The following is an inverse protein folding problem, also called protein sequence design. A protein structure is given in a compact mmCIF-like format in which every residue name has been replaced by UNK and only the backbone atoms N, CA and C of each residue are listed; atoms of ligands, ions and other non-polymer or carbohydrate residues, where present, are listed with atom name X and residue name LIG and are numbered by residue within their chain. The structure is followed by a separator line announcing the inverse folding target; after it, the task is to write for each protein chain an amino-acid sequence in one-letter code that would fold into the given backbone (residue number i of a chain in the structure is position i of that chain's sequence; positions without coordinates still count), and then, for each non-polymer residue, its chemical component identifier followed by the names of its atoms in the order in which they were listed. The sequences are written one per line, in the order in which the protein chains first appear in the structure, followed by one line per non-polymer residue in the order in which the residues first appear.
data_IF_617563835013
#
_entry.id   IF_617563835013
#
_cell.length_a   1.000
_cell.length_b   1.000
_cell.length_c   1.000
_cell.angle_alpha   90.00
_cell.angle_beta   90.00
_cell.angle_gamma   90.00
#
_symmetry.space_group_name_H-M   'P 1'
#
loop_
_entity.id
_entity.type
_entity.pdbx_description
1 polymer ?
#
# COMPACT_ATOMS: atom_id res chain seq x y z
N UNK A 1 -49.88 55.55 35.98
CA UNK A 1 -47.89 55.24 35.53
C UNK A 1 -47.49 54.49 36.16
N UNK A 2 -46.29 53.83 36.17
CA UNK A 2 -45.39 52.85 36.14
C UNK A 2 -45.70 51.69 36.54
N UNK A 3 -45.87 51.23 34.63
CA UNK A 3 -45.80 49.30 35.13
C UNK A 3 -45.54 49.20 33.20
N UNK A 4 -44.57 49.79 32.57
CA UNK A 4 -44.21 49.03 31.38
C UNK A 4 -42.42 49.52 31.05
N UNK A 5 -41.37 48.71 31.79
CA UNK A 5 -40.30 48.88 31.68
C UNK A 5 -39.57 47.56 32.35
N UNK A 6 -40.17 46.25 31.92
CA UNK A 6 -39.40 44.41 31.93
C UNK A 6 -39.76 43.91 31.58
N UNK A 7 -39.40 44.21 29.76
CA UNK A 7 -39.41 42.99 28.91
C UNK A 7 -38.69 43.32 28.12
N UNK A 8 -37.36 43.97 27.69
CA UNK A 8 -36.24 43.87 26.96
C UNK A 8 -35.26 43.92 27.48
N UNK A 9 -34.99 42.49 27.91
CA UNK A 9 -33.29 41.94 28.32
C UNK A 9 -33.17 40.53 28.63
N UNK A 10 -33.71 39.83 27.28
CA UNK A 10 -33.25 38.62 27.37
C UNK A 10 -33.42 37.89 25.69
N UNK A 11 -32.96 38.96 24.70
CA UNK A 11 -32.39 38.82 23.20
C UNK A 11 -31.38 38.47 22.83
N UNK A 12 -30.24 38.92 23.19
CA UNK A 12 -29.08 38.99 22.92
C UNK A 12 -28.09 37.95 23.67
N UNK A 13 -27.69 37.02 22.77
CA UNK A 13 -26.17 35.98 23.28
C UNK A 13 -26.58 34.73 22.60
N UNK A 14 -26.81 34.58 21.55
CA UNK A 14 -26.59 32.77 20.75
C UNK A 14 -25.64 33.62 19.07
N UNK A 15 -24.67 34.26 19.42
CA UNK A 15 -23.45 34.34 17.96
C UNK A 15 -22.41 33.64 19.04
N UNK A 16 -23.38 32.12 18.74
CA UNK A 16 -21.58 31.45 18.73
C UNK A 16 -20.70 31.29 17.78
N UNK A 17 -19.38 31.49 18.40
CA UNK A 17 -18.53 31.24 17.05
C UNK A 17 -18.26 30.58 15.78
N UNK A 18 -18.69 30.97 14.70
CA UNK A 18 -18.88 29.74 13.68
C UNK A 18 -17.49 30.29 12.98
N UNK A 19 -16.49 29.90 13.39
CA UNK A 19 -15.28 30.10 12.64
C UNK A 19 -15.04 29.07 11.56
N UNK A 20 -15.16 29.37 10.28
CA UNK A 20 -14.95 28.46 9.12
C UNK A 20 -13.95 27.81 9.60
N UNK A 21 -13.62 26.64 9.64
CA UNK A 21 -12.09 26.06 9.29
C UNK A 21 -11.90 26.40 8.03
N UNK A 22 -11.19 27.58 7.58
CA UNK A 22 -10.22 27.99 6.58
C UNK A 22 -9.48 26.32 6.12
N UNK A 23 -10.31 25.88 5.01
CA UNK A 23 -9.33 24.65 4.40
C UNK A 23 -7.88 25.09 4.10
N UNK A 24 -7.45 24.92 5.02
CA UNK A 24 -5.98 25.53 4.78
C UNK A 24 -5.22 24.65 3.99
N UNK A 25 -5.13 24.68 2.07
CA UNK A 25 -4.46 24.04 1.08
C UNK A 25 -3.20 23.37 1.46
N UNK A 26 -3.18 22.21 1.03
CA UNK A 26 -2.31 21.18 1.72
C UNK A 26 -0.94 22.04 0.84
N UNK A 27 0.23 22.05 1.53
CA UNK A 27 1.59 23.09 1.16
C UNK A 27 1.92 22.13 -0.29
N UNK A 28 2.04 22.52 -1.48
CA UNK A 28 2.98 22.21 -2.42
C UNK A 28 3.64 20.98 -2.67
N UNK A 29 4.04 20.21 -3.19
CA UNK A 29 4.45 18.90 -3.07
C UNK A 29 6.21 19.08 -3.31
N UNK A 30 6.74 18.72 -2.30
CA UNK A 30 8.19 19.24 -2.37
C UNK A 30 8.69 18.28 -3.69
N UNK A 31 9.62 19.87 -4.48
CA UNK A 31 10.46 19.60 -5.51
C UNK A 31 11.35 18.75 -5.24
N UNK A 32 12.01 18.82 -4.40
CA UNK A 32 13.51 17.80 -3.82
C UNK A 32 13.33 17.08 -2.47
N UNK A 33 13.43 15.89 -2.16
CA UNK A 33 13.51 14.87 -1.48
C UNK A 33 14.47 15.66 -0.20
N UNK A 34 14.16 15.74 0.82
CA UNK A 34 15.11 15.61 1.59
C UNK A 34 16.11 14.64 1.78
N UNK A 35 17.91 14.83 1.60
CA UNK A 35 18.73 14.06 1.27
C UNK A 35 18.64 13.53 2.91
N UNK A 36 19.03 12.05 3.02
CA UNK A 36 19.28 11.72 4.41
C UNK A 36 20.53 12.26 4.75
N UNK A 37 20.62 13.33 5.87
CA UNK A 37 21.43 13.73 6.65
C UNK A 37 21.63 13.01 7.42
N UNK A 38 23.11 13.08 7.68
CA UNK A 38 24.25 12.08 8.91
C UNK A 38 23.57 12.70 9.87
N UNK A 39 22.05 12.39 10.32
CA UNK A 39 21.25 12.62 11.78
C UNK A 39 21.31 10.88 12.37
N UNK A 40 22.31 10.52 13.22
CA UNK A 40 22.19 9.15 14.03
C UNK A 40 20.77 9.46 14.15
N UNK A 41 20.29 7.68 14.12
CA UNK A 41 19.03 7.54 14.78
C UNK A 41 18.94 8.26 15.72
N UNK A 42 17.65 8.72 16.18
CA UNK A 42 17.15 9.00 17.39
C UNK A 42 17.38 7.97 18.35
N UNK A 43 18.73 8.47 19.15
CA UNK A 43 19.27 7.27 20.72
C UNK A 43 17.98 6.81 21.59
N UNK A 44 17.52 5.68 21.04
CA UNK A 44 16.52 4.97 21.33
C UNK A 44 16.70 4.88 22.88
N UNK A 45 16.03 5.50 23.63
CA UNK A 45 15.52 5.20 25.47
C UNK A 45 16.43 4.17 25.27
N UNK A 46 17.40 3.44 26.24
CA UNK A 46 17.90 1.95 26.24
C UNK A 46 16.42 1.84 27.38
N UNK A 47 15.60 1.04 26.62
CA UNK A 47 14.95 0.05 27.13
C UNK A 47 15.92 -1.59 27.72
N UNK A 48 16.50 -1.34 29.01
CA UNK A 48 17.08 -2.47 29.89
C UNK A 48 16.47 -3.35 29.64
N UNK A 49 15.70 -3.86 28.57
CA UNK A 49 15.18 -5.75 28.29
C UNK A 49 16.79 -6.33 28.28
N UNK A 50 16.53 -7.17 29.36
CA UNK A 50 17.99 -7.68 29.57
C UNK A 50 18.45 -8.87 28.14
N UNK A 51 18.43 -8.37 27.62
CA UNK A 51 19.08 -9.46 26.06
C UNK A 51 19.48 -10.99 26.71
N UNK A 52 18.77 -11.53 26.66
CA UNK A 52 19.61 -12.79 26.87
C UNK A 52 20.11 -13.44 25.34
N UNK A 53 21.53 -12.87 24.89
CA UNK A 53 21.83 -13.51 23.54
C UNK A 53 21.41 -14.96 23.77
N UNK A 54 20.08 -15.47 23.03
CA UNK A 54 20.21 -16.42 22.53
C UNK A 54 20.58 -16.38 21.32
N UNK A 55 21.33 -17.15 21.03
CA UNK A 55 21.83 -17.84 19.98
C UNK A 55 20.76 -18.53 19.58
N UNK A 56 20.16 -17.32 18.58
CA UNK A 56 18.73 -18.19 17.95
C UNK A 56 19.87 -19.53 16.60
N UNK A 57 20.16 -19.84 17.14
CA UNK A 57 20.57 -21.38 16.02
C UNK A 57 19.37 -21.77 15.69
N UNK A 58 18.83 -21.24 14.44
CA UNK A 58 17.41 -21.24 14.26
C UNK A 58 16.66 -20.13 13.15
N UNK A 59 17.40 -19.36 13.06
CA UNK A 59 17.24 -18.30 12.16
C UNK A 59 16.49 -19.11 10.86
N UNK A 60 15.40 -19.35 10.69
CA UNK A 60 14.43 -20.04 9.85
C UNK A 60 15.06 -19.30 8.51
N UNK A 61 15.90 -19.49 7.65
CA UNK A 61 16.04 -18.86 6.53
C UNK A 61 14.70 -19.16 5.67
N UNK A 62 14.00 -17.57 5.56
CA UNK A 62 12.35 -17.80 5.21
C UNK A 62 12.50 -18.10 3.74
N UNK A 63 11.30 -18.81 3.26
CA UNK A 63 11.02 -18.90 1.65
C UNK A 63 12.43 -18.19 0.47
N UNK A 64 12.72 -18.37 -0.71
CA UNK A 64 12.48 -17.75 -1.47
C UNK A 64 11.70 -16.70 -1.56
N UNK A 65 12.09 -15.27 -2.08
CA UNK A 65 11.19 -14.48 -2.95
C UNK A 65 11.05 -15.25 -4.32
N UNK A 66 9.62 -14.24 -4.18
CA UNK A 66 8.75 -15.19 -5.30
C UNK A 66 9.70 -14.49 -6.62
N UNK A 67 9.95 -15.27 -7.89
CA UNK A 67 10.95 -14.90 -8.72
C UNK A 67 9.54 -15.14 -10.30
N UNK A 68 8.74 -14.05 -10.38
CA UNK A 68 7.64 -14.35 -11.55
C UNK A 68 7.44 -12.85 -12.51
N UNK A 69 7.37 -12.69 -13.14
CA UNK A 69 7.32 -11.60 -14.41
C UNK A 69 6.39 -12.11 -15.12
N UNK A 70 4.85 -11.41 -14.48
CA UNK A 70 3.52 -10.89 -15.59
C UNK A 70 3.89 -10.43 -16.21
N UNK A 71 2.55 -9.67 -17.09
CA UNK A 71 2.59 -8.83 -18.20
C UNK A 71 2.56 -6.98 -17.26
N UNK A 72 1.75 -7.09 -16.64
CA UNK A 72 2.16 -6.11 -15.49
C UNK A 72 2.62 -5.92 -14.29
N UNK A 73 2.98 -7.26 -13.31
CA UNK A 73 3.75 -7.28 -12.84
C UNK A 73 4.89 -8.22 -12.24
N UNK A 74 5.96 -7.55 -11.70
CA UNK A 74 6.82 -8.36 -11.27
C UNK A 74 6.52 -8.68 -9.66
N UNK A 75 7.20 -10.23 -9.11
CA UNK A 75 7.20 -10.06 -7.58
C UNK A 75 8.52 -9.77 -7.24
N UNK A 76 8.64 -9.50 -6.09
CA UNK A 76 9.89 -8.55 -4.82
C UNK A 76 10.93 -9.88 -5.50
N UNK A 77 11.49 -10.82 -5.64
CA UNK A 77 12.50 -11.53 -6.32
C UNK A 77 13.32 -10.93 -7.45
N UNK A 78 12.54 -10.25 -8.40
CA UNK A 78 12.77 -9.37 -9.80
C UNK A 78 13.53 -8.47 -9.56
N UNK A 79 13.32 -7.55 -8.11
CA UNK A 79 13.49 -6.52 -7.65
C UNK A 79 15.03 -6.52 -6.91
N UNK A 80 15.13 -8.19 -5.92
CA UNK A 80 15.93 -8.15 -5.27
C UNK A 80 17.54 -8.61 -5.47
N UNK A 81 17.39 -9.06 -6.98
CA UNK A 81 18.72 -9.20 -7.76
C UNK A 81 19.60 -8.04 -7.51
N UNK A 82 19.14 -6.72 -7.61
CA UNK A 82 19.79 -5.70 -7.20
C UNK A 82 19.31 -4.46 -6.01
N UNK A 83 18.42 -4.50 -5.62
CA UNK A 83 17.58 -4.25 -3.93
C UNK A 83 18.19 -5.04 -3.02
N UNK A 84 18.81 -5.73 -2.89
CA UNK A 84 19.59 -6.45 -1.60
C UNK A 84 21.04 -6.59 -1.53
N UNK A 85 21.52 -6.82 -0.15
CA UNK A 85 22.83 -6.68 0.12
C UNK A 85 23.60 -5.11 -0.56
N UNK A 86 22.36 -4.37 0.22
CA UNK A 86 23.12 -2.94 -0.17
C UNK A 86 23.19 -2.30 0.84
N UNK A 87 24.44 -1.64 1.22
CA UNK A 87 25.28 -0.87 2.37
C UNK A 87 25.38 0.46 2.72
N UNK A 88 24.53 1.02 3.51
CA UNK A 88 25.42 2.89 3.62
C UNK A 88 26.80 3.00 4.02
N UNK A 89 27.42 4.20 4.08
CA UNK A 89 28.80 4.69 4.13
C UNK A 89 29.26 4.39 5.45
N UNK A 90 28.21 3.56 6.55
CA UNK A 90 28.97 3.48 7.95
C UNK A 90 28.78 1.75 7.70
N UNK A 91 28.68 1.06 6.45
CA UNK A 91 28.37 -0.13 6.58
C UNK A 91 27.29 -1.25 6.66
N UNK A 92 25.99 -0.39 7.58
CA UNK A 92 24.87 -1.12 7.33
C UNK A 92 24.15 -1.26 6.83
N UNK A 93 23.18 -2.53 6.96
CA UNK A 93 22.63 -3.21 5.62
C UNK A 93 21.61 -2.61 5.50
N UNK A 94 20.90 -1.58 4.52
CA UNK A 94 20.07 -0.65 3.92
C UNK A 94 19.34 -2.07 2.68
N UNK A 95 19.36 -2.93 2.30
CA UNK A 95 18.60 -3.88 1.89
C UNK A 95 17.02 -3.44 1.90
N UNK A 96 16.69 -3.48 0.75
CA UNK A 96 15.43 -2.69 0.40
C UNK A 96 14.42 -4.12 0.78
N UNK A 97 14.94 -5.30 0.21
CA UNK A 97 13.79 -6.58 0.19
C UNK A 97 13.98 -7.01 1.81
N UNK A 98 15.43 -7.45 2.54
CA UNK A 98 15.06 -7.70 3.39
C UNK A 98 14.11 -6.71 4.27
N UNK A 99 14.23 -5.44 4.43
CA UNK A 99 13.25 -4.39 4.89
C UNK A 99 11.88 -4.83 4.67
N UNK A 100 11.71 -4.83 3.53
CA UNK A 100 10.19 -4.92 3.20
C UNK A 100 9.40 -6.27 3.54
N UNK A 101 10.28 -7.31 3.63
CA UNK A 101 9.90 -8.59 3.44
C UNK A 101 9.71 -8.96 5.19
N UNK A 102 9.84 -8.09 6.30
CA UNK A 102 9.43 -7.86 7.48
C UNK A 102 8.37 -7.45 7.38
N UNK A 103 7.74 -6.85 6.82
CA UNK A 103 6.44 -5.84 7.12
C UNK A 103 5.17 -6.44 6.67
N UNK A 104 3.72 -6.11 7.23
CA UNK A 104 2.51 -6.36 6.53
C UNK A 104 2.69 -6.21 5.33
N UNK A 105 3.31 -5.30 4.64
CA UNK A 105 2.90 -5.41 2.91
C UNK A 105 3.12 -6.80 2.53
N UNK A 106 4.61 -7.34 2.69
CA UNK A 106 4.45 -8.74 2.21
C UNK A 106 3.84 -9.58 2.70
N UNK A 107 3.13 -9.20 3.95
CA UNK A 107 2.76 -10.72 4.37
C UNK A 107 1.08 -10.00 4.09
N UNK A 108 0.76 -9.30 3.47
CA UNK A 108 -0.94 -8.84 3.63
C UNK A 108 -1.78 -9.89 2.82
N UNK A 109 -1.09 -10.55 2.16
CA UNK A 109 -1.91 -11.93 1.45
C UNK A 109 -2.30 -13.23 2.14
N UNK A 110 -0.76 -13.32 3.16
CA UNK A 110 -0.57 -14.69 3.92
C UNK A 110 -0.78 -14.93 5.12
N UNK A 111 -1.32 -13.48 5.90
CA UNK A 111 -2.09 -13.05 7.35
C UNK A 111 -2.99 -13.66 7.40
N UNK A 112 -3.01 -15.10 8.11
CA UNK A 112 -4.09 -16.20 8.47
C UNK A 112 -5.49 -16.16 9.30
N UNK A 113 -5.44 -14.30 9.71
CA UNK A 113 -6.36 -14.00 10.74
C UNK A 113 -6.72 -13.47 9.30
N UNK A 114 -6.38 -12.33 8.51
CA UNK A 114 -7.29 -11.72 7.60
C UNK A 114 -7.90 -12.74 6.70
N UNK A 115 -7.33 -13.67 6.30
CA UNK A 115 -8.08 -14.71 5.50
C UNK A 115 -9.24 -15.36 6.14
N UNK A 116 -8.83 -15.60 7.04
CA UNK A 116 -10.22 -16.62 8.26
C UNK A 116 -11.38 -15.41 8.19
N UNK A 117 -10.96 -14.31 8.12
CA UNK A 117 -11.82 -12.76 8.30
C UNK A 117 -12.71 -12.65 7.31
N UNK A 118 -11.99 -12.98 6.09
CA UNK A 118 -12.77 -12.95 4.93
C UNK A 118 -13.34 -13.84 4.38
N UNK A 119 -12.87 -15.14 4.79
CA UNK A 119 -13.53 -16.26 4.67
C UNK A 119 -15.00 -16.21 5.59
N UNK A 120 -14.60 -15.69 6.45
CA UNK A 120 -16.30 -15.27 7.70
C UNK A 120 -17.20 -15.15 7.22
N UNK A 121 -17.17 -13.70 6.08
CA UNK A 121 -17.73 -12.78 5.59
C UNK A 121 -18.46 -13.39 4.50
N UNK A 122 -17.55 -14.30 3.80
CA UNK A 122 -18.14 -15.19 2.45
C UNK A 122 -18.77 -16.22 2.86
N UNK A 123 -18.90 -17.02 4.33
CA UNK A 123 -19.28 -18.03 4.68
C UNK A 123 -20.67 -16.72 5.50
N UNK A 124 -20.76 -16.26 5.56
CA UNK A 124 -22.39 -15.53 6.47
C UNK A 124 -22.95 -15.10 5.77
N UNK A 125 -22.09 -14.08 4.22
CA UNK A 125 -22.40 -13.76 3.27
C UNK A 125 -22.65 -14.39 1.13
N UNK A 126 -23.08 -15.63 1.75
CA UNK A 126 -22.25 -15.90 0.36
C UNK A 126 -22.90 -15.48 -1.07
N UNK A 127 -24.38 -15.10 -0.65
CA UNK A 127 -24.95 -14.13 -1.79
C UNK A 127 -23.81 -13.01 -2.51
N UNK A 128 -23.08 -12.52 -1.42
CA UNK A 128 -22.04 -11.25 -1.64
C UNK A 128 -20.23 -11.75 -1.44
N UNK A 129 -20.57 -13.24 -1.71
CA UNK A 129 -19.35 -13.28 -2.19
C UNK A 129 -17.97 -12.97 -2.93
N UNK A 130 -18.62 -12.87 -4.22
CA UNK A 130 -17.83 -12.40 -5.07
C UNK A 130 -17.39 -11.03 -4.90
N UNK A 131 -18.36 -10.33 -4.40
CA UNK A 131 -18.09 -8.41 -3.99
C UNK A 131 -16.80 -8.45 -2.98
N UNK A 132 -16.88 -9.52 -1.77
CA UNK A 132 -16.45 -9.30 -0.49
C UNK A 132 -14.72 -9.73 -1.12
N UNK A 133 -14.77 -11.01 -1.83
CA UNK A 133 -13.20 -11.20 -2.13
C UNK A 133 -12.51 -10.32 -2.98
N UNK A 134 -13.41 -9.61 -4.06
CA UNK A 134 -13.15 -8.71 -5.20
C UNK A 134 -12.51 -7.35 -4.43
N UNK A 135 -13.29 -6.90 -3.43
CA UNK A 135 -13.05 -5.46 -2.30
C UNK A 135 -11.93 -6.13 -1.15
N UNK A 136 -11.70 -7.00 -0.77
CA UNK A 136 -10.31 -7.02 0.20
C UNK A 136 -9.11 -7.30 -1.12
N UNK A 137 -9.44 -8.50 -2.11
CA UNK A 137 -8.24 -8.41 -2.62
C UNK A 137 -7.19 -7.54 -3.53
N UNK A 138 -7.86 -6.21 -3.37
CA UNK A 138 -7.54 -4.58 -3.89
C UNK A 138 -6.24 -4.32 -3.93
N UNK A 139 -6.36 -4.51 -2.01
CA UNK A 139 -5.18 -3.97 -1.23
C UNK A 139 -4.37 -5.03 -0.97
N UNK A 140 -4.93 -5.75 -0.77
CA UNK A 140 -3.74 -6.97 0.17
C UNK A 140 -3.46 -8.53 -1.01
N UNK A 141 -3.80 -8.53 -2.16
CA UNK A 141 -3.45 -9.11 -3.15
C UNK A 141 -3.60 -7.93 -4.82
N UNK A 142 -2.95 -7.11 -4.68
CA UNK A 142 -2.90 -5.94 -5.37
C UNK A 142 -2.61 -6.42 -7.00
N UNK A 143 -1.77 -7.24 -7.42
CA UNK A 143 -1.05 -7.43 -8.35
C UNK A 143 -1.90 -8.65 -9.11
N UNK A 144 -2.22 -9.57 -8.20
CA UNK A 144 -3.32 -10.48 -8.70
C UNK A 144 -4.69 -10.01 -9.14
N UNK A 145 -5.11 -9.11 -8.14
CA UNK A 145 -6.55 -8.31 -8.41
C UNK A 145 -6.45 -7.42 -9.55
N UNK A 146 -5.37 -6.54 -9.56
CA UNK A 146 -5.30 -6.02 -11.17
C UNK A 146 -5.21 -6.34 -12.21
N UNK A 147 -4.37 -7.55 -12.09
CA UNK A 147 -3.94 -8.12 -13.51
C UNK A 147 -5.20 -9.26 -13.91
N UNK A 148 -6.18 -9.62 -12.63
CA UNK A 148 -7.61 -9.91 -13.13
C UNK A 148 -8.37 -8.61 -13.77
N UNK A 149 -8.45 -7.55 -13.25
CA UNK A 149 -9.59 -6.60 -13.52
C UNK A 149 -8.92 -6.15 -14.96
N UNK A 150 -7.97 -6.22 -15.45
CA UNK A 150 -7.28 -6.20 -16.69
C UNK A 150 -7.95 -6.75 -18.18
N UNK A 151 -8.31 -8.51 -16.99
CA UNK A 151 -9.17 -9.14 -18.37
C UNK A 151 -10.13 -9.24 -18.12
N UNK A 152 -10.89 -7.90 -17.69
CA UNK A 152 -12.51 -8.05 -17.43
C UNK A 152 -12.52 -9.24 -16.25
N UNK A 153 -12.31 -9.64 -15.08
CA UNK A 153 -12.45 -10.51 -13.82
C UNK A 153 -12.70 -9.85 -12.78
N UNK A 154 -13.04 -10.41 -11.91
CA UNK A 154 -12.96 -10.38 -10.16
C UNK A 154 -11.46 -10.74 -9.82
N UNK A 155 -11.36 -9.83 -8.60
CA UNK A 155 -10.64 -10.55 -7.87
C UNK A 155 -11.24 -12.28 -6.62
N UNK A 156 -10.71 -13.12 -6.99
CA UNK A 156 -11.21 -14.44 -6.15
C UNK A 156 -10.53 -14.76 -5.32
N UNK A 157 -10.27 -14.91 -4.12
CA UNK A 157 -9.78 -15.77 -3.01
C UNK A 157 -9.54 -16.83 -2.96
N UNK A 158 -10.83 -17.49 -2.81
CA UNK A 158 -10.96 -18.81 -2.26
C UNK A 158 -11.59 -19.69 -3.61
N UNK A 159 -11.62 -20.68 -3.26
CA UNK A 159 -11.73 -22.49 -4.54
C UNK A 159 -10.20 -22.58 -5.22
N UNK A 160 -11.01 -23.52 -6.06
CA UNK A 160 -9.75 -23.99 -7.24
C UNK A 160 -9.45 -23.45 -7.59
N UNK A 161 -10.41 -22.42 -8.17
CA UNK A 161 -9.41 -21.60 -8.80
C UNK A 161 -9.04 -20.24 -8.42
N UNK A 162 -9.24 -20.06 -7.14
CA UNK A 162 -8.97 -18.70 -6.08
C UNK A 162 -7.17 -18.16 -6.24
N UNK A 163 -7.06 -17.10 -6.33
CA UNK A 163 -5.97 -16.88 -5.85
C UNK A 163 -4.82 -17.35 -4.73
N UNK A 164 -5.83 -17.89 -3.76
CA UNK A 164 -5.00 -18.72 -2.77
C UNK A 164 -4.90 -20.53 -3.02
N UNK A 165 -5.30 -20.80 -4.44
CA UNK A 165 -4.86 -21.94 -4.40
C UNK A 165 -3.69 -21.80 -5.46
N UNK A 166 -2.68 -22.96 -5.31
CA UNK A 166 -1.44 -22.49 -5.86
C UNK A 166 -0.97 -23.41 -7.22
N UNK A 167 -2.20 -23.91 -7.75
CA UNK A 167 -2.74 -24.16 -9.39
C UNK A 167 -3.06 -22.68 -9.95
N UNK A 168 -3.64 -21.93 -9.30
CA UNK A 168 -3.62 -20.32 -9.98
C UNK A 168 -2.51 -19.64 -10.77
N UNK A 169 -2.65 -19.53 -12.29
CA UNK A 169 -1.80 -18.75 -12.49
C UNK A 169 -1.28 -17.24 -11.85
N UNK A 170 -1.83 -16.58 -11.25
CA UNK A 170 -1.88 -15.32 -10.27
C UNK A 170 -1.33 -15.55 -8.65
N UNK A 171 -0.90 -16.86 -8.73
CA UNK A 171 -1.02 -17.37 -7.29
C UNK A 171 0.20 -16.60 -7.01
N UNK A 172 1.61 -16.76 -7.53
CA UNK A 172 2.58 -15.86 -6.72
C UNK A 172 2.78 -14.22 -6.66
N UNK A 173 1.67 -13.85 -7.79
CA UNK A 173 1.69 -12.41 -7.64
C UNK A 173 0.67 -11.72 -6.57
N UNK A 174 -0.70 -12.62 -6.41
CA UNK A 174 -1.29 -12.70 -4.98
C UNK A 174 -0.26 -12.86 -3.63
N UNK A 175 0.40 -13.97 -3.66
CA UNK A 175 0.93 -13.90 -2.10
C UNK A 175 2.57 -13.42 -2.21
N UNK A 176 2.77 -12.63 -3.17
CA UNK A 176 3.83 -11.73 -2.48
C UNK A 176 3.29 -10.59 -2.07
N UNK A 177 1.94 -10.43 -1.91
CA UNK A 177 1.45 -9.59 -1.05
C UNK A 177 1.45 -7.75 -1.38
N UNK A 178 1.57 -6.73 -1.11
CA UNK A 178 1.77 -5.48 -1.11
C UNK A 178 3.13 -5.34 -1.87
N UNK A 179 3.79 -5.81 -3.06
CA UNK A 179 5.05 -6.29 -3.53
C UNK A 179 5.24 -4.47 -4.11
N UNK A 180 6.84 -4.66 -4.35
CA UNK A 180 7.79 -3.75 -4.87
C UNK A 180 6.80 -3.06 -6.05
N UNK A 181 6.40 -3.63 -6.90
CA UNK A 181 5.85 -3.54 -8.15
C UNK A 181 4.14 -2.78 -8.48
N UNK A 182 3.87 -2.56 -7.39
CA UNK A 182 2.57 -2.29 -6.89
C UNK A 182 2.84 -0.60 -6.12
N UNK A 183 3.47 -0.43 -5.26
CA UNK A 183 3.48 0.78 -5.16
C UNK A 183 4.63 1.70 -5.94
N UNK A 184 5.17 0.68 -6.26
CA UNK A 184 6.19 1.84 -7.50
C UNK A 184 5.71 2.30 -8.57
N UNK A 185 4.53 1.34 -9.04
CA UNK A 185 3.77 1.86 -10.26
C UNK A 185 2.57 2.62 -10.02
N UNK A 186 2.01 3.00 -9.00
CA UNK A 186 1.08 3.70 -9.15
C UNK A 186 1.11 5.11 -9.02
N UNK A 187 0.37 6.19 -9.79
CA UNK A 187 0.79 6.96 -10.52
C UNK A 187 0.47 8.40 -9.31
N UNK A 188 0.73 9.47 -9.40
CA UNK A 188 0.58 10.44 -8.67
C UNK A 188 -0.67 11.18 -8.93
N UNK A 189 -1.76 10.84 -10.05
CA UNK A 189 -2.81 11.35 -10.24
C UNK A 189 -4.04 10.93 -9.35
N UNK A 190 -4.99 12.46 -9.04
CA UNK A 190 -5.57 11.91 -7.89
C UNK A 190 -5.57 11.24 -6.37
N UNK A 191 -3.93 11.33 -6.29
CA UNK A 191 -3.34 10.40 -5.03
C UNK A 191 -3.81 11.57 -3.91
N UNK A 192 -4.77 11.06 -2.45
CA UNK A 192 -4.77 12.33 -1.76
C UNK A 192 -6.24 12.30 -1.99
N UNK A 193 -7.25 11.70 -2.35
CA UNK A 193 -7.85 12.30 -2.60
C UNK A 193 -9.40 11.25 -3.12
N UNK A 194 -10.55 11.34 -2.78
CA UNK A 194 -11.83 10.23 -3.24
C UNK A 194 -11.19 9.63 -4.13
N UNK A 195 -10.91 9.97 -5.37
CA UNK A 195 -10.89 8.84 -6.41
C UNK A 195 -10.07 8.08 -6.22
N UNK A 196 -9.01 8.36 -5.68
CA UNK A 196 -7.68 6.64 -4.87
C UNK A 196 -7.97 6.03 -3.81
N UNK A 197 -8.86 6.59 -3.27
CA UNK A 197 -9.57 5.91 -1.82
C UNK A 197 -9.75 4.42 -2.13
N UNK A 198 -9.96 3.70 -1.14
CA UNK A 198 -10.60 2.35 -1.13
C UNK A 198 -9.63 1.01 -2.20
N UNK A 199 -8.86 1.42 -2.65
CA UNK A 199 -7.76 0.41 -3.18
C UNK A 199 -7.88 1.32 -4.75
N UNK A 200 -8.41 2.35 -5.10
CA UNK A 200 -8.59 3.30 -6.70
C UNK A 200 -7.71 3.93 -6.99
N UNK A 201 -6.04 3.38 -6.93
CA UNK A 201 -5.15 3.80 -6.78
C UNK A 201 -4.59 3.48 -8.66
N UNK A 202 -3.80 4.40 -9.47
CA UNK A 202 -4.18 4.45 -10.21
C UNK A 202 -2.68 3.52 -11.29
N UNK A 203 -2.64 2.56 -11.82
CA UNK A 203 -1.51 1.97 -12.20
C UNK A 203 -2.03 1.97 -14.32
N UNK A 204 -0.77 1.94 -14.78
CA UNK A 204 -1.31 2.11 -16.41
C UNK A 204 -0.70 0.69 -16.55
N UNK A 205 -1.82 0.07 -16.90
CA UNK A 205 -2.25 -1.56 -17.85
C UNK A 205 -2.32 -1.34 -19.25
N UNK A 206 -1.51 -0.23 -19.85
CA UNK A 206 -1.31 0.06 -21.03
C UNK A 206 0.05 -0.89 -22.00
N UNK A 207 0.85 0.54 -20.78
CA UNK A 207 2.28 -0.11 -21.52
C UNK A 207 2.74 -1.18 -20.68
N UNK A 208 3.20 -2.10 -21.98
CA UNK A 208 3.59 -3.37 -21.35
C UNK A 208 5.50 -3.33 -21.28
N UNK A 209 6.33 -4.40 -21.11
CA UNK A 209 7.72 -4.64 -21.02
C UNK A 209 7.90 -4.23 -22.79
N UNK A 210 9.29 -3.39 -22.15
CA UNK A 210 9.98 -3.28 -21.90
C UNK A 210 9.90 -1.59 -21.52
N UNK A 211 8.82 -1.14 -22.34
CA UNK A 211 8.02 0.27 -21.80
C UNK A 211 7.45 0.46 -20.09
N UNK A 212 7.36 -0.37 -19.37
CA UNK A 212 6.42 -0.47 -18.11
C UNK A 212 7.50 0.82 -17.40
N UNK A 213 6.58 1.72 -16.11
CA UNK A 213 7.77 2.74 -16.15
C UNK A 213 7.46 2.13 -14.34
N UNK A 214 8.40 2.21 -13.85
CA UNK A 214 8.35 2.42 -12.33
C UNK A 214 9.01 3.74 -11.63
N UNK A 215 8.48 4.02 -10.31
CA UNK A 215 8.98 5.17 -9.89
C UNK A 215 9.72 4.76 -8.59
N UNK A 216 10.50 5.88 -8.46
CA UNK A 216 12.01 6.40 -7.45
C UNK A 216 12.16 7.23 -6.52
N UNK A 217 12.62 7.49 -5.68
CA UNK A 217 12.52 8.92 -5.04
C UNK A 217 14.01 9.37 -5.44
N UNK A 218 14.52 8.84 -6.34
CA UNK A 218 16.12 9.13 -7.31
C UNK A 218 15.99 9.42 -8.75
N UNK A 219 16.54 9.73 -9.03
CA UNK A 219 17.18 9.86 -10.37
C UNK A 219 17.84 9.17 -10.86
N UNK A 220 17.64 8.52 -12.00
CA UNK A 220 18.50 7.21 -11.96
C UNK A 220 19.14 7.79 -13.64
N UNK A 221 20.40 7.45 -13.51
CA UNK A 221 21.32 7.58 -14.91
C UNK A 221 20.86 6.44 -15.71
N UNK A 222 20.87 6.80 -17.08
CA UNK A 222 20.82 5.99 -18.28
C UNK A 222 21.43 4.59 -18.26
N UNK A 223 22.41 4.32 -17.75
CA UNK A 223 22.71 3.06 -17.84
C UNK A 223 22.50 2.31 -16.81
N UNK A 224 22.39 2.76 -15.42
CA UNK A 224 21.55 1.76 -14.24
C UNK A 224 20.36 2.04 -14.93
N UNK A 225 19.33 2.67 -15.18
CA UNK A 225 17.90 2.57 -15.73
C UNK A 225 18.21 1.50 -17.07
N UNK A 226 19.09 1.49 -17.71
CA UNK A 226 19.07 0.17 -18.67
C UNK A 226 19.41 -1.21 -18.26
N UNK A 227 20.13 -1.11 -17.18
CA UNK A 227 20.31 -2.91 -16.24
C UNK A 227 18.80 -2.84 -15.67
N UNK A 228 18.92 -1.46 -14.88
CA UNK A 228 16.75 -1.80 -14.48
C UNK A 228 16.15 -2.48 -15.20
N UNK A 229 16.12 -1.61 -16.36
CA UNK A 229 15.03 -2.44 -17.12
C UNK A 229 15.32 -3.36 -17.83
N UNK A 230 16.39 -3.86 -18.17
CA UNK A 230 16.67 -5.27 -18.69
C UNK A 230 16.52 -6.55 -18.04
N UNK A 231 16.94 -6.66 -16.63
CA UNK A 231 16.54 -7.26 -15.47
C UNK A 231 15.12 -7.58 -15.15
N UNK A 232 14.66 -5.94 -14.74
CA UNK A 232 13.07 -6.38 -14.30
C UNK A 232 11.87 -5.75 -15.01
N UNK A 233 12.66 -5.64 -16.34
CA UNK A 233 11.12 -5.16 -17.01
C UNK A 233 10.99 -3.53 -17.42
N UNK A 234 11.06 -2.83 -16.07
CA UNK A 234 10.96 -1.90 -15.59
C UNK A 234 11.79 -0.34 -15.64
N UNK A 235 11.44 0.30 -17.22
CA UNK A 235 12.65 2.00 -16.68
C UNK A 235 12.00 2.51 -15.65
N UNK A 236 13.03 2.97 -14.64
CA UNK A 236 12.87 3.84 -13.43
C UNK A 236 13.08 4.97 -13.78
N UNK A 237 12.28 6.08 -13.29
CA UNK A 237 11.69 7.70 -13.51
C UNK A 237 11.74 8.31 -11.80
N UNK A 238 12.00 9.36 -11.76
CA UNK A 238 11.68 9.73 -10.60
C UNK A 238 10.34 10.02 -10.17
N UNK A 239 9.81 9.78 -8.85
CA UNK A 239 8.66 9.55 -8.52
C UNK A 239 8.21 10.53 -7.09
N UNK A 240 8.21 11.97 -6.88
CA UNK A 240 8.22 12.12 -5.40
C UNK A 240 6.99 12.02 -4.55
N UNK A 241 5.62 11.74 -5.18
CA UNK A 241 4.85 11.44 -4.70
C UNK A 241 4.60 9.96 -3.80
N UNK A 242 5.75 9.05 -4.11
CA UNK A 242 6.02 7.83 -3.26
C UNK A 242 6.13 8.10 -1.74
N UNK A 243 6.68 9.19 -1.49
CA UNK A 243 7.23 9.54 -0.22
C UNK A 243 5.99 10.24 0.77
N UNK A 244 4.87 10.49 0.07
CA UNK A 244 4.03 11.06 0.45
C UNK A 244 2.83 10.59 1.33
N UNK A 245 1.92 10.31 2.34
CA UNK A 245 0.99 9.74 2.96
C UNK A 245 -0.36 9.60 2.66
N UNK A 246 -0.13 10.32 1.06
CA UNK A 246 -1.00 10.27 0.18
C UNK A 246 -1.58 9.06 -0.95
N UNK A 247 -0.17 8.01 -0.81
CA UNK A 247 0.37 7.08 -1.50
C UNK A 247 -0.59 5.92 -0.86
N UNK A 248 -0.39 6.08 0.25
CA UNK A 248 -0.36 5.10 1.76
C UNK A 248 -2.40 5.06 1.62
N UNK A 249 -2.78 6.17 1.71
CA UNK A 249 -4.05 6.80 1.78
C UNK A 249 -5.33 5.87 0.52
N UNK A 250 -4.37 5.89 -0.85
CA UNK A 250 -5.00 4.74 -1.67
C UNK A 250 -5.93 3.72 -0.98
N UNK A 251 -4.97 3.25 -0.02
CA UNK A 251 -5.82 1.45 0.40
C UNK A 251 -6.25 1.71 1.73
N UNK A 252 -5.60 2.59 2.38
CA UNK A 252 -5.91 2.85 4.35
C UNK A 252 -6.78 3.90 4.35
N UNK A 253 -7.04 4.98 3.82
CA UNK A 253 -8.69 5.47 3.46
C UNK A 253 -9.59 4.48 2.70
N UNK A 254 -10.14 3.74 3.71
CA UNK A 254 -11.18 2.57 3.20
C UNK A 254 -12.42 2.83 3.45
N UNK A 255 -13.88 3.51 2.40
CA UNK A 255 -15.09 3.19 2.27
C UNK A 255 -15.27 2.19 1.85
N UNK A 256 -15.88 1.14 2.70
CA UNK A 256 -16.94 -0.39 2.69
C UNK A 256 -18.45 0.45 2.09
N UNK A 257 -19.15 -0.09 1.55
CA UNK A 257 -20.35 -0.44 2.06
C UNK A 257 -20.54 -0.97 3.25
N UNK A 258 -22.18 -1.10 3.69
CA UNK A 258 -22.21 -1.73 4.47
C UNK A 258 -23.31 -2.78 4.20
N UNK A 259 -24.05 -3.82 4.97
CA UNK A 259 -24.74 -4.97 5.10
C UNK A 259 -26.03 -4.78 5.61
N UNK A 260 -27.09 -4.54 5.11
CA UNK A 260 -28.38 -4.36 6.05
C UNK A 260 -28.99 -5.73 7.01
N UNK A 261 -29.81 -5.87 7.55
CA UNK A 261 -30.14 -6.84 8.33
C UNK A 261 -31.06 -7.55 7.21
N UNK A 262 -31.16 -7.03 5.73
CA UNK A 262 -32.14 -8.07 4.83
C UNK A 262 -30.85 -8.74 3.96
N UNK A 263 -29.50 -8.42 3.79
CA UNK A 263 -28.52 -8.78 3.09
C UNK A 263 -28.29 -7.93 1.81
N UNK A 264 -29.14 -6.82 1.85
CA UNK A 264 -28.34 -6.35 0.65
C UNK A 264 -27.50 -5.04 1.10
N UNK A 265 -26.93 -4.56 0.07
CA UNK A 265 -25.42 -3.47 0.08
C UNK A 265 -26.68 -2.31 0.24
#
# INVERSE_FOLDING_TARGET
MKKALILLGLALFLTGCGAGAAETEPPPPPTKLSQPTRTPPPTATSIVTPTVEVEVDGGRSGDPLAMEVGELFSTSGSCAVCHTNLTDDTGADVSIDSSWRATMMANAARDPYWQASVRSEVMDLPELSEAIQDKCSICHMPMAHTTAADMGQKGVMFGEDGFLSPDNDLYSLAMDGVSCSVCHQIREEGLGTEATFSGGFNIDTELRSPDRVIFGPFKTEDGLASIMQSSSGYRPIQGLHLSRSALCASCHTLYTSYVDASGQI
#
